data_IF_361875907675
#
_entry.id   IF_361875907675
#
_cell.length_a   1.000
_cell.length_b   1.000
_cell.length_c   1.000
_cell.angle_alpha   90.00
_cell.angle_beta   90.00
_cell.angle_gamma   90.00
#
_symmetry.space_group_name_H-M   'P 1'
#
loop_
_entity.id
_entity.type
_entity.pdbx_description
1 polymer ?
#
# COMPACT_ATOMS: atom_id res chain seq x y z
N UNK A 1 9.78 7.71 16.03
CA UNK A 1 9.09 6.72 15.80
C UNK A 1 8.80 5.80 14.83
N UNK A 2 8.20 4.87 14.69
CA UNK A 2 7.82 3.71 13.54
C UNK A 2 6.33 4.02 13.66
N UNK A 3 5.22 4.20 12.87
CA UNK A 3 3.97 3.73 12.79
C UNK A 3 3.76 2.84 11.72
N UNK A 4 2.99 1.82 11.83
CA UNK A 4 2.39 0.58 11.31
C UNK A 4 0.94 1.32 11.66
N UNK A 5 0.43 1.41 10.03
CA UNK A 5 -0.82 2.19 10.22
C UNK A 5 -1.29 0.47 9.13
N UNK A 6 -2.85 -0.16 9.64
CA UNK A 6 -3.74 -0.91 8.96
C UNK A 6 -5.05 -0.02 8.58
N UNK A 7 -4.94 -0.22 7.09
CA UNK A 7 -6.51 0.47 6.38
C UNK A 7 -7.40 -0.73 6.80
N UNK A 8 -8.08 -0.85 8.02
CA UNK A 8 -9.14 -1.53 8.19
C UNK A 8 -10.28 -1.11 7.62
N UNK A 9 -10.65 0.69 7.45
CA UNK A 9 -11.47 1.20 6.67
C UNK A 9 -11.74 0.63 5.38
N UNK A 10 -11.20 0.94 4.49
CA UNK A 10 -11.09 0.59 3.19
C UNK A 10 -10.86 -1.21 2.74
N UNK A 11 -10.83 -2.02 3.85
CA UNK A 11 -11.13 -3.42 3.45
C UNK A 11 -12.36 -3.90 3.79
N UNK A 12 -13.13 -3.14 4.47
CA UNK A 12 -14.82 -3.27 4.27
C UNK A 12 -15.36 -2.68 3.13
N UNK A 13 -14.46 -1.88 2.03
CA UNK A 13 -14.89 -1.59 0.77
C UNK A 13 -15.10 -2.22 -0.04
N UNK A 14 -13.96 -2.82 -0.42
CA UNK A 14 -13.59 -3.87 -1.28
C UNK A 14 -12.34 -2.93 -1.79
N UNK A 15 -10.65 -3.24 -2.31
CA UNK A 15 -9.87 -2.47 -2.64
C UNK A 15 -9.80 -2.84 -4.16
N UNK A 16 -10.09 -2.39 -5.31
CA UNK A 16 -10.20 -2.29 -6.33
C UNK A 16 -8.74 -2.13 -7.41
N UNK A 17 -7.62 -1.87 -6.13
CA UNK A 17 -6.64 -1.51 -7.30
C UNK A 17 -5.90 -2.51 -8.02
N UNK A 18 -5.52 -2.41 -9.37
CA UNK A 18 -5.07 -3.30 -10.47
C UNK A 18 -5.76 -4.53 -10.97
N UNK A 19 -7.24 -4.76 -10.39
CA UNK A 19 -8.09 -5.45 -10.92
C UNK A 19 -8.92 -5.12 -11.53
N UNK A 20 -9.30 -6.19 -12.64
CA UNK A 20 -10.63 -5.09 -13.65
C UNK A 20 -12.24 -5.56 -12.98
N UNK A 21 -11.86 -6.24 -11.65
CA UNK A 21 -12.81 -7.14 -10.36
C UNK A 21 -12.64 -6.39 -9.21
N UNK A 22 -13.49 -5.38 -8.50
CA UNK A 22 -13.42 -4.93 -7.12
C UNK A 22 -13.22 -6.25 -6.17
N UNK A 23 -12.10 -6.46 -5.15
CA UNK A 23 -12.51 -7.32 -4.56
C UNK A 23 -13.34 -7.20 -3.46
N UNK A 24 -14.28 -8.91 -3.11
CA UNK A 24 -15.38 -8.32 -1.91
C UNK A 24 -15.17 -7.69 -0.67
N UNK A 25 -15.82 -7.27 0.00
CA UNK A 25 -15.64 -6.10 0.84
C UNK A 25 -15.72 -7.57 1.68
N UNK A 26 -14.59 -7.38 2.76
CA UNK A 26 -14.33 -8.32 3.77
C UNK A 26 -15.28 -7.61 5.31
N UNK A 27 -15.36 -8.62 6.23
CA UNK A 27 -16.09 -8.77 7.34
C UNK A 27 -14.85 -7.85 8.41
N UNK A 28 -15.55 -6.81 9.07
CA UNK A 28 -14.58 -6.27 10.14
C UNK A 28 -13.96 -7.98 10.78
N UNK A 29 -14.36 -8.91 11.10
CA UNK A 29 -13.50 -9.69 12.13
C UNK A 29 -12.49 -10.04 10.89
N UNK A 30 -12.94 -10.38 9.72
CA UNK A 30 -11.97 -11.20 8.42
C UNK A 30 -10.84 -10.05 8.71
N UNK A 31 -11.06 -8.93 8.39
CA UNK A 31 -10.14 -7.33 8.70
C UNK A 31 -9.17 -7.41 9.46
N UNK A 32 -9.93 -7.75 11.03
CA UNK A 32 -9.31 -7.84 11.89
C UNK A 32 -8.02 -8.99 12.30
N UNK A 33 -8.40 -10.67 11.96
CA UNK A 33 -7.48 -11.59 11.87
C UNK A 33 -6.72 -11.16 10.92
N UNK A 34 -6.50 -10.78 9.58
CA UNK A 34 -5.78 -10.58 8.72
C UNK A 34 -4.53 -9.45 9.22
N UNK A 35 -5.04 -8.59 9.88
CA UNK A 35 -4.32 -7.19 10.55
C UNK A 35 -3.51 -8.18 11.55
N UNK A 36 -3.81 -8.88 12.16
CA UNK A 36 -3.26 -9.33 13.47
C UNK A 36 -1.84 -10.02 12.72
N UNK A 37 -2.40 -11.29 11.54
CA UNK A 37 -1.56 -11.81 10.88
C UNK A 37 -0.31 -10.88 10.48
N UNK A 38 -0.66 -9.63 9.36
CA UNK A 38 0.32 -8.70 9.36
C UNK A 38 1.39 -8.46 10.61
N UNK A 39 0.79 -7.84 10.89
CA UNK A 39 1.03 -7.16 12.39
C UNK A 39 2.37 -8.28 13.27
N UNK A 40 1.94 -9.55 13.05
CA UNK A 40 3.06 -10.72 13.68
C UNK A 40 4.00 -10.57 12.93
N UNK A 41 3.86 -10.47 11.41
CA UNK A 41 4.91 -10.60 10.39
C UNK A 41 5.83 -9.16 10.24
N UNK A 42 5.29 -8.03 10.25
CA UNK A 42 5.60 -6.99 10.73
C UNK A 42 7.14 -6.76 12.16
N UNK A 43 5.97 -7.11 12.92
CA UNK A 43 7.20 -7.60 14.67
C UNK A 43 8.48 -8.29 13.88
N UNK A 44 8.38 -9.02 13.00
CA UNK A 44 9.69 -10.07 12.70
C UNK A 44 10.89 -8.74 12.15
N UNK A 45 10.18 -7.66 11.76
CA UNK A 45 12.14 -6.88 11.31
C UNK A 45 11.22 -5.87 12.10
N UNK A 46 10.28 -5.11 12.77
CA UNK A 46 9.95 -3.63 13.38
C UNK A 46 10.29 -4.26 14.62
N UNK A 47 10.26 -3.23 15.68
CA UNK A 47 10.98 -3.37 17.22
C UNK A 47 9.17 -2.97 17.19
N UNK A 48 8.91 -3.81 18.21
CA UNK A 48 7.66 -3.67 19.00
C UNK A 48 7.68 -2.16 19.38
N UNK A 49 8.62 -2.50 20.94
CA UNK A 49 9.07 -0.79 21.81
C UNK A 49 8.80 0.27 21.30
N UNK A 50 9.37 0.19 19.74
CA UNK A 50 9.50 1.96 18.78
C UNK A 50 8.18 1.68 18.06
N UNK A 51 7.52 1.18 17.64
CA UNK A 51 6.65 1.23 16.65
C UNK A 51 4.64 0.92 17.30
N UNK A 52 4.21 2.00 16.89
CA UNK A 52 3.08 2.42 17.07
C UNK A 52 1.82 1.76 16.00
N UNK A 53 0.67 0.99 16.35
CA UNK A 53 0.09 0.30 15.79
C UNK A 53 -1.44 1.26 15.50
N UNK A 54 -1.54 1.67 14.27
CA UNK A 54 -2.59 2.76 13.89
C UNK A 54 -3.95 2.31 13.09
N UNK A 55 -5.12 2.25 13.36
CA UNK A 55 -6.18 1.78 12.64
C UNK A 55 -6.88 3.19 12.21
N UNK A 56 -6.49 2.94 10.51
CA UNK A 56 -7.65 4.14 9.79
C UNK A 56 -9.09 4.21 9.92
N UNK A 57 -9.59 2.71 10.44
CA UNK A 57 -11.23 3.22 11.07
C UNK A 57 -11.34 4.05 11.96
N UNK A 58 -10.66 4.04 13.20
CA UNK A 58 -10.74 5.38 13.96
C UNK A 58 -10.91 6.45 13.68
N UNK A 59 -10.81 6.95 12.74
CA UNK A 59 -10.74 8.31 12.32
C UNK A 59 -12.62 8.44 11.01
N UNK A 60 -11.77 7.04 10.64
CA UNK A 60 -13.03 7.51 8.76
C UNK A 60 -14.54 6.81 9.45
N UNK A 61 -15.04 6.13 10.74
CA UNK A 61 -16.33 5.45 11.01
C UNK A 61 -16.58 7.05 11.75
N UNK A 62 -15.49 7.92 12.22
CA UNK A 62 -16.11 8.90 12.79
C UNK A 62 -16.54 10.44 11.85
N UNK A 63 -16.38 10.14 11.04
CA UNK A 63 -16.45 11.35 9.87
C UNK A 63 -17.93 10.97 9.22
N UNK A 64 -18.54 12.30 9.30
CA UNK A 64 -19.62 12.34 8.94
C UNK A 64 -19.75 12.58 7.44
N UNK A 65 -20.95 12.50 6.47
CA UNK A 65 -21.06 12.38 5.39
C UNK A 65 -20.60 14.23 4.77
N UNK A 66 -20.86 15.07 5.52
CA UNK A 66 -20.34 16.31 5.47
C UNK A 66 -19.20 16.49 5.28
N UNK A 67 -18.04 16.03 5.93
CA UNK A 67 -16.88 15.94 6.38
C UNK A 67 -15.87 14.89 5.61
N UNK A 68 -16.78 14.24 4.80
CA UNK A 68 -16.37 13.42 3.74
C UNK A 68 -16.33 13.99 2.65
N UNK A 69 -17.28 14.66 2.26
CA UNK A 69 -17.83 15.95 0.74
C UNK A 69 -16.91 16.75 1.06
N UNK A 70 -16.51 17.49 2.29
CA UNK A 70 -15.46 18.55 2.87
C UNK A 70 -13.95 18.13 1.78
N UNK A 71 -13.60 16.73 2.43
CA UNK A 71 -12.75 15.92 2.59
C UNK A 71 -12.42 16.03 0.23
N UNK A 72 -13.33 15.63 0.13
CA UNK A 72 -13.44 15.25 -1.31
C UNK A 72 -13.32 16.59 -2.41
N UNK A 73 -13.85 17.64 -1.83
CA UNK A 73 -13.53 18.72 -2.51
C UNK A 73 -12.18 19.43 -2.43
N UNK A 74 -11.46 18.61 -1.68
CA UNK A 74 -9.81 19.33 -2.10
C UNK A 74 -8.97 18.38 -3.18
N UNK A 75 -9.70 17.33 -3.50
CA UNK A 75 -8.95 16.64 -4.92
C UNK A 75 -9.96 16.58 -6.14
N UNK A 76 -9.58 17.15 -7.52
CA UNK A 76 -10.24 16.89 -8.27
C UNK A 76 -10.16 15.63 -8.95
N UNK A 77 -11.13 15.54 -10.10
CA UNK A 77 -11.48 14.68 -10.78
C UNK A 77 -10.31 14.11 -11.30
N UNK A 78 -9.66 15.07 -12.21
CA UNK A 78 -8.75 15.01 -13.17
C UNK A 78 -6.99 15.15 -12.71
N UNK A 79 -7.10 15.37 -11.35
CA UNK A 79 -6.05 14.66 -10.11
C UNK A 79 -6.30 13.22 -10.10
N UNK A 80 -7.34 12.78 -9.99
CA UNK A 80 -7.45 11.35 -9.49
C UNK A 80 -7.24 10.26 -10.77
N UNK A 81 -7.88 11.06 -11.71
CA UNK A 81 -8.04 10.39 -13.43
C UNK A 81 -5.93 10.20 -13.52
N UNK A 82 -5.34 11.20 -13.55
CA UNK A 82 -4.02 11.46 -13.83
C UNK A 82 -3.28 10.01 -12.95
N UNK A 83 -3.86 9.32 -12.30
CA UNK A 83 -3.20 8.28 -11.34
C UNK A 83 -3.52 6.86 -12.98
N UNK A 84 -1.98 5.94 -13.02
CA UNK A 84 -1.32 5.24 -14.08
C UNK A 84 -3.35 4.23 -14.62
N UNK A 85 -3.44 3.77 -12.96
CA UNK A 85 -4.28 2.73 -13.48
C UNK A 85 -5.78 3.02 -14.33
N UNK A 86 -6.33 4.26 -13.42
CA UNK A 86 -7.34 4.90 -13.45
C UNK A 86 -7.10 5.53 -14.91
N UNK A 87 -6.12 6.18 -15.30
CA UNK A 87 -5.67 6.80 -16.94
C UNK A 87 -6.06 5.46 -18.13
N UNK A 88 -5.28 4.25 -17.71
CA UNK A 88 -5.23 3.44 -18.38
C UNK A 88 -6.15 2.77 -18.70
N UNK A 89 -7.66 2.56 -17.69
CA UNK A 89 -8.97 1.97 -18.08
C UNK A 89 -9.26 2.59 -18.23
N UNK A 90 -9.95 3.93 -18.45
CA UNK A 90 -10.22 4.73 -18.84
C UNK A 90 -10.22 5.24 -20.49
N UNK A 91 -8.82 5.68 -20.81
CA UNK A 91 -8.36 5.44 -22.27
C UNK A 91 -8.79 3.71 -22.64
N UNK A 92 -8.90 3.22 -21.84
CA UNK A 92 -9.08 1.57 -22.28
C UNK A 92 -10.88 1.22 -22.38
N UNK A 93 -11.81 2.23 -22.49
CA UNK A 93 -12.88 1.93 -22.25
C UNK A 93 -13.54 0.97 -20.88
N UNK A 94 -12.81 0.76 -19.87
CA UNK A 94 -13.20 0.16 -18.73
C UNK A 94 -13.57 1.13 -17.94
N UNK A 95 -14.15 0.87 -16.91
CA UNK A 95 -15.05 1.15 -15.55
C UNK A 95 -14.11 1.90 -14.50
N UNK A 96 -14.11 2.99 -14.30
CA UNK A 96 -13.58 3.60 -13.19
C UNK A 96 -14.78 3.76 -11.80
N UNK A 97 -14.82 3.19 -10.70
CA UNK A 97 -16.13 3.42 -9.86
C UNK A 97 -15.97 4.87 -8.95
N UNK A 98 -16.67 5.43 -8.49
CA UNK A 98 -16.19 6.77 -7.91
C UNK A 98 -15.92 6.34 -5.69
N UNK A 99 -16.17 5.13 -5.64
CA UNK A 99 -15.53 4.85 -4.56
C UNK A 99 -14.15 4.39 -4.68
N UNK A 100 -13.52 3.64 -6.08
CA UNK A 100 -11.94 3.76 -6.31
C UNK A 100 -11.49 4.90 -5.79
N UNK A 101 -12.10 6.01 -6.28
CA UNK A 101 -11.59 6.92 -6.70
C UNK A 101 -11.14 7.77 -4.87
N UNK A 102 -11.73 7.20 -4.07
CA UNK A 102 -12.01 7.33 -2.62
C UNK A 102 -10.28 7.03 -2.13
N UNK A 103 -9.88 6.00 -2.69
CA UNK A 103 -8.81 5.53 -2.02
C UNK A 103 -7.49 6.22 -1.99
N UNK A 104 -6.96 6.87 -3.08
CA UNK A 104 -5.76 7.98 -2.87
C UNK A 104 -6.37 8.64 -1.99
N UNK A 105 -7.47 9.31 -1.66
CA UNK A 105 -8.04 10.60 -0.61
C UNK A 105 -7.97 9.98 0.70
N UNK A 106 -8.37 8.96 1.05
CA UNK A 106 -8.25 8.27 2.26
C UNK A 106 -6.64 7.66 2.86
N UNK A 107 -6.05 7.06 1.62
CA UNK A 107 -4.50 7.03 1.87
C UNK A 107 -3.81 8.59 2.23
N UNK A 108 -3.94 9.25 1.74
CA UNK A 108 -3.56 10.98 1.61
C UNK A 108 -4.00 10.99 3.05
N UNK A 109 -5.23 11.14 3.59
CA UNK A 109 -6.05 11.61 4.68
C UNK A 109 -5.53 10.78 5.58
N UNK A 110 -4.77 9.89 6.00
CA UNK A 110 -3.94 8.83 6.71
C UNK A 110 -2.84 9.79 7.25
N UNK A 111 -1.86 10.35 6.22
CA UNK A 111 -1.47 11.21 6.78
C UNK A 111 -0.95 12.08 7.28
N UNK A 112 -2.20 13.01 7.14
CA UNK A 112 -2.75 14.08 7.77
C UNK A 112 -3.22 13.35 9.41
N UNK A 113 -3.86 12.79 9.71
CA UNK A 113 -4.39 11.98 11.05
C UNK A 113 -3.09 11.34 12.01
N UNK A 114 -2.29 10.82 11.32
CA UNK A 114 -0.60 10.42 11.60
C UNK A 114 -0.04 11.44 11.97
N UNK A 115 -0.06 12.94 11.14
CA UNK A 115 1.21 13.64 11.14
C UNK A 115 2.51 13.42 11.01
N UNK A 116 2.26 12.52 9.44
CA UNK A 116 3.43 12.04 9.20
C UNK A 116 4.68 12.60 8.69
N UNK A 117 5.46 12.94 9.35
CA UNK A 117 7.11 13.34 8.80
C UNK A 117 7.60 12.69 7.39
N UNK A 118 7.56 11.29 7.18
CA UNK A 118 8.41 10.40 6.44
C UNK A 118 7.12 8.86 6.09
N UNK A 119 6.43 9.29 4.77
CA UNK A 119 5.70 8.08 4.59
C UNK A 119 6.79 7.30 3.65
N UNK A 120 6.92 5.89 4.16
CA UNK A 120 7.56 5.13 3.15
C UNK A 120 6.19 3.93 2.57
N UNK A 121 6.76 3.67 1.07
CA UNK A 121 6.04 2.77 -0.08
C UNK A 121 6.66 2.16 -0.82
N UNK A 122 5.88 0.80 -1.54
CA UNK A 122 6.32 0.75 -3.42
C UNK A 122 6.03 2.66 -3.75
N UNK A 123 6.96 2.03 -5.23
CA UNK A 123 7.18 3.06 -6.45
C UNK A 123 6.02 2.96 -6.69
N UNK A 124 4.76 2.35 -6.91
CA UNK A 124 3.29 2.00 -6.98
C UNK A 124 2.28 3.15 -6.09
N UNK A 125 3.30 3.19 -5.24
CA UNK A 125 2.12 4.20 -3.61
C UNK A 125 2.03 5.69 -4.02
N UNK A 126 3.59 5.96 -5.10
CA UNK A 126 4.14 7.11 -5.20
C UNK A 126 2.86 8.58 -5.14
N UNK A 127 1.57 8.03 -6.16
CA UNK A 127 0.45 9.16 -6.36
C UNK A 127 0.21 9.30 -5.04
N UNK A 128 -0.41 8.30 -4.22
CA UNK A 128 -1.11 8.29 -3.06
C UNK A 128 -0.41 8.76 -1.83
N UNK A 129 0.92 8.80 -1.54
CA UNK A 129 1.68 9.37 -0.47
C UNK A 129 1.63 10.92 -1.32
N UNK A 130 1.95 11.27 -2.43
CA UNK A 130 1.97 13.23 -3.09
C UNK A 130 0.50 13.27 -2.47
N UNK A 131 -0.61 12.72 -2.58
CA UNK A 131 -1.97 12.99 -2.82
C UNK A 131 -1.46 13.30 -0.71
N UNK A 132 -1.41 12.44 -0.02
CA UNK A 132 -1.18 12.90 1.67
C UNK A 132 -0.32 14.30 1.89
N UNK A 133 0.77 14.30 0.87
CA UNK A 133 1.94 15.79 1.32
C UNK A 133 0.29 16.91 0.64
N UNK A 134 -0.06 16.87 -0.46
CA UNK A 134 -1.05 18.28 -0.58
C UNK A 134 -1.69 18.32 0.47
N UNK A 135 -2.66 17.40 0.69
CA UNK A 135 -3.65 17.11 1.84
C UNK A 135 -3.51 17.92 2.95
N UNK A 136 -1.88 17.62 3.36
CA UNK A 136 -0.87 18.46 4.92
C UNK A 136 -0.57 19.64 4.72
N UNK A 137 0.01 19.91 3.11
CA UNK A 137 -0.61 21.68 3.11
C UNK A 137 -1.39 22.34 2.94
N UNK A 138 -2.62 21.70 3.26
CA UNK A 138 -3.94 22.36 2.98
C UNK A 138 -4.41 22.45 4.58
N UNK A 139 -3.97 21.74 5.05
CA UNK A 139 -3.91 21.95 6.96
C UNK A 139 -2.80 22.91 7.46
N UNK A 140 -2.28 23.18 6.57
CA UNK A 140 -1.14 24.11 7.27
C UNK A 140 0.21 23.77 8.09
N UNK A 141 0.06 22.05 8.03
CA UNK A 141 1.15 21.57 8.15
C UNK A 141 2.31 21.41 7.48
N UNK A 142 3.56 21.01 7.73
CA UNK A 142 4.55 20.49 7.05
C UNK A 142 4.74 19.26 5.95
N UNK A 143 4.47 18.87 5.01
CA UNK A 143 4.64 18.22 3.93
C UNK A 143 5.31 16.99 4.13
N UNK A 144 5.22 15.72 4.18
CA UNK A 144 5.65 14.58 4.80
C UNK A 144 6.88 13.94 3.30
N UNK A 145 8.25 13.89 4.41
CA UNK A 145 9.06 12.95 2.95
C UNK A 145 8.38 12.04 2.34
N UNK A 146 7.95 11.86 1.30
CA UNK A 146 8.10 10.52 0.39
C UNK A 146 9.22 9.56 0.26
N UNK A 147 9.07 8.85 0.37
CA UNK A 147 9.64 7.38 0.36
C UNK A 147 9.72 6.39 -0.18
N UNK A 148 9.83 5.97 -1.64
CA UNK A 148 9.55 5.24 -2.48
C UNK A 148 10.67 3.85 -2.71
N UNK A 149 10.32 2.84 -2.52
CA UNK A 149 11.49 1.59 -2.91
C UNK A 149 11.00 0.84 -4.27
N UNK A 150 11.61 0.68 -4.89
CA UNK A 150 11.41 -0.71 -6.20
C UNK A 150 10.58 -1.62 -5.61
N UNK A 151 9.64 -2.06 -6.61
CA UNK A 151 8.38 -3.38 -6.13
C UNK A 151 9.72 -4.38 -6.45
N UNK A 152 9.35 -5.20 -5.68
CA UNK A 152 9.58 -6.70 -5.49
C UNK A 152 9.28 -7.33 -6.79
N UNK A 153 9.65 -8.42 -8.00
CA UNK A 153 9.07 -9.33 -8.28
C UNK A 153 9.19 -10.16 -8.16
N UNK A 154 7.72 -10.65 -7.87
CA UNK A 154 7.54 -12.16 -7.59
C UNK A 154 8.82 -13.31 -8.34
N UNK A 155 8.26 -15.07 -7.56
CA UNK A 155 9.45 -15.95 -8.00
C UNK A 155 9.05 -16.15 -9.96
N UNK A 156 7.99 -15.89 -10.91
CA UNK A 156 7.42 -15.37 -11.64
C UNK A 156 7.94 -14.61 -12.75
N UNK A 157 9.16 -14.38 -12.25
CA UNK A 157 10.02 -12.75 -12.53
C UNK A 157 9.27 -11.75 -13.45
N UNK A 158 7.93 -11.37 -13.13
CA UNK A 158 7.30 -10.56 -13.93
C UNK A 158 6.44 -9.52 -12.81
N UNK A 159 5.65 -10.24 -12.51
CA UNK A 159 4.55 -9.62 -11.54
C UNK A 159 5.18 -9.11 -9.87
N UNK A 160 4.56 -8.24 -9.49
CA UNK A 160 5.05 -7.85 -8.17
C UNK A 160 4.62 -8.89 -7.41
N UNK A 161 5.76 -8.73 -5.94
CA UNK A 161 5.93 -10.48 -5.43
C UNK A 161 4.13 -9.98 -4.58
N UNK A 162 3.30 -11.36 -4.59
CA UNK A 162 2.11 -11.03 -3.70
C UNK A 162 1.50 -12.20 -3.02
N UNK A 163 1.09 -12.50 -2.43
CA UNK A 163 0.61 -13.14 -1.64
C UNK A 163 -0.68 -14.19 -2.62
N UNK A 164 -1.38 -12.74 -2.75
CA UNK A 164 -2.43 -12.97 -3.96
C UNK A 164 -2.37 -13.43 -5.41
N UNK A 165 -1.07 -13.73 -5.85
CA UNK A 165 -0.38 -14.16 -6.92
C UNK A 165 0.44 -15.39 -6.77
N UNK A 166 0.12 -16.07 -5.41
CA UNK A 166 1.15 -17.46 -5.03
C UNK A 166 2.82 -17.20 -5.41
N UNK A 167 3.20 -15.98 -6.22
CA UNK A 167 4.83 -16.09 -6.70
C UNK A 167 5.43 -15.46 -5.57
N UNK A 168 5.41 -15.31 -4.00
CA UNK A 168 5.73 -15.08 -3.39
C UNK A 168 6.98 -15.45 -1.89
N UNK A 169 7.83 -15.12 -1.20
CA UNK A 169 8.45 -15.77 -0.35
C UNK A 169 7.68 -15.34 0.98
N UNK A 170 7.49 -15.94 1.99
CA UNK A 170 6.98 -15.69 2.91
C UNK A 170 7.95 -15.26 4.00
N UNK A 171 7.87 -14.00 4.69
CA UNK A 171 9.04 -13.69 6.08
C UNK A 171 8.94 -14.69 6.99
N UNK A 172 7.69 -15.56 7.32
CA UNK A 172 6.81 -16.34 8.61
C UNK A 172 7.41 -18.13 7.64
N UNK A 173 7.64 -17.80 6.60
CA UNK A 173 7.81 -19.50 6.35
C UNK A 173 8.85 -20.34 6.97
N UNK A 174 9.59 -21.78 7.08
CA UNK A 174 10.29 -22.19 7.22
C UNK A 174 11.61 -21.91 6.06
N UNK A 175 12.53 -22.01 7.27
CA UNK A 175 13.62 -21.38 6.34
C UNK A 175 13.96 -22.40 5.18
N UNK A 176 14.00 -23.95 5.61
CA UNK A 176 14.14 -24.91 4.00
C UNK A 176 13.16 -24.21 3.09
N UNK A 177 11.83 -23.96 3.61
CA UNK A 177 10.88 -23.63 2.16
C UNK A 177 11.68 -22.34 1.58
N UNK A 178 11.41 -21.16 2.39
CA UNK A 178 12.07 -19.73 2.03
C UNK A 178 13.13 -20.53 0.71
N UNK A 179 14.92 -21.02 1.75
CA UNK A 179 15.53 -21.48 0.32
C UNK A 179 15.21 -22.12 -0.94
N UNK A 180 14.54 -23.36 -0.81
CA UNK A 180 13.25 -23.22 -1.84
C UNK A 180 13.27 -23.06 -2.90
N UNK A 181 12.47 -21.91 -2.52
CA UNK A 181 11.41 -20.93 -3.31
C UNK A 181 12.94 -20.19 -3.70
N UNK A 182 13.72 -19.61 -2.98
CA UNK A 182 15.17 -18.60 -3.85
C UNK A 182 15.93 -19.18 -4.80
N UNK A 183 15.69 -20.34 -4.46
CA UNK A 183 17.02 -21.38 -5.59
C UNK A 183 15.98 -21.47 -6.73
N UNK A 184 15.06 -21.46 -6.44
CA UNK A 184 13.74 -21.84 -8.03
C UNK A 184 13.66 -20.15 -8.73
N UNK A 185 14.69 -19.19 -8.19
CA UNK A 185 14.37 -18.09 -9.00
C UNK A 185 15.46 -17.96 -10.29
N UNK A 186 15.05 -17.43 -11.67
CA UNK A 186 16.40 -17.22 -12.74
C UNK A 186 16.98 -16.13 -11.78
N UNK A 187 18.22 -17.11 -13.44
CA UNK A 187 19.48 -15.67 -13.23
C UNK A 187 18.84 -13.90 -13.11
N UNK A 188 18.54 -13.98 -13.79
CA UNK A 188 17.96 -12.00 -14.03
C UNK A 188 17.21 -11.96 -12.81
N UNK A 189 16.27 -12.61 -12.32
CA UNK A 189 15.65 -12.18 -11.18
C UNK A 189 16.43 -12.33 -9.91
N UNK A 190 17.37 -13.48 -9.76
CA UNK A 190 18.37 -13.32 -8.98
C UNK A 190 19.40 -12.30 -8.69
N UNK A 191 19.75 -11.92 -10.43
CA UNK A 191 20.47 -10.21 -9.92
C UNK A 191 19.46 -9.23 -9.71
N UNK A 192 18.23 -9.33 -9.69
CA UNK A 192 17.28 -8.15 -9.40
C UNK A 192 17.35 -8.06 -7.89
N UNK A 193 17.31 -9.36 -7.44
CA UNK A 193 17.38 -9.58 -5.61
C UNK A 193 18.86 -9.23 -5.00
N UNK A 194 19.52 -8.94 -5.89
CA UNK A 194 20.94 -9.25 -5.30
C UNK A 194 20.91 -7.43 -5.22
N UNK A 195 20.51 -6.41 -6.09
CA UNK A 195 20.42 -5.28 -6.42
C UNK A 195 19.48 -4.39 -5.52
N UNK A 196 18.47 -5.29 -5.93
CA UNK A 196 17.05 -4.26 -4.73
C UNK A 196 17.09 -4.88 -3.16
N UNK A 197 17.53 -5.92 -2.51
CA UNK A 197 17.35 -6.14 -1.09
C UNK A 197 18.61 -5.64 -0.68
N UNK A 198 19.73 -5.74 -0.98
CA UNK A 198 21.33 -5.83 -0.82
C UNK A 198 21.95 -4.46 -1.20
N UNK A 199 21.33 -4.02 -2.22
CA UNK A 199 22.23 -2.71 -3.32
C UNK A 199 23.48 -3.38 -3.57
N UNK A 200 23.79 -4.60 -3.99
CA UNK A 200 25.00 -4.88 -4.88
C UNK A 200 24.39 -5.65 -5.96
N UNK A 201 25.84 -5.79 -6.85
CA UNK A 201 25.58 -6.63 -8.19
C UNK A 201 25.97 -7.67 -7.85
N UNK A 202 25.03 -8.61 -8.36
CA UNK A 202 25.89 -10.24 -8.24
C UNK A 202 27.16 -10.19 -9.01
N UNK A 203 28.37 -10.43 -8.45
CA UNK A 203 29.52 -11.38 -9.24
C UNK A 203 29.66 -12.03 -9.83
N UNK A 204 29.51 -12.13 -11.55
CA UNK A 204 29.64 -13.52 -11.77
C UNK A 204 30.94 -14.21 -11.97
#
# INVERSE_FOLDING_TARGET
>A
QAVLLIGDFPATIGDPSGRSVTRPPLSREQVLENAETYTKQAFKILDRDKTEIVYNGDWFRKMTYEEVLKLNSRVTMQQMLAREDFKARVEGGKEVRLHEMQYPIMQGWDSVEIRADVELGGTDQLFNILVGRDLQKEEGMLPQIAMTMPLLEGLDGVRKMSKSYGNYVGVDEAPEMMFGKMMSASDELMDRYYLVLLGEKRDM
#
